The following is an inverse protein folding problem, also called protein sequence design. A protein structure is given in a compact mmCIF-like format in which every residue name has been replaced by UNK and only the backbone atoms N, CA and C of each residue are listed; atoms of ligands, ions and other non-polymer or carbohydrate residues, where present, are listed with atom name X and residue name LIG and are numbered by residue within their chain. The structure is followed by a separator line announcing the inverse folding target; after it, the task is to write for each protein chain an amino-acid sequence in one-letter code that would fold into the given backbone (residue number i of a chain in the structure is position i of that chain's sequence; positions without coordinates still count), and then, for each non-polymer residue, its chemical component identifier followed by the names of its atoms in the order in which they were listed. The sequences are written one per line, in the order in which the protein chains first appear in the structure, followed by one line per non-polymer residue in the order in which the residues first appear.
data_IF_019993447058
#
_entry.id   IF_019993447058
#
_cell.length_a   1.000
_cell.length_b   1.000
_cell.length_c   1.000
_cell.angle_alpha   90.00
_cell.angle_beta   90.00
_cell.angle_gamma   90.00
#
_symmetry.space_group_name_H-M   'P 1'
#
loop_
_entity.id
_entity.type
_entity.pdbx_description
1 polymer ?
#
# COMPACT_ATOMS: atom_id res chain seq x y z
N UNK A 1 12.36 0.46 -27.76
CA UNK A 1 13.01 -0.44 -26.60
C UNK A 1 11.63 -0.73 -25.46
N UNK A 2 11.45 -1.92 -26.08
CA UNK A 2 10.45 -2.53 -25.08
C UNK A 2 11.45 -3.85 -23.97
N UNK A 3 10.62 -2.89 -22.68
CA UNK A 3 11.08 -3.40 -21.47
C UNK A 3 10.06 -4.66 -21.35
N UNK A 4 10.90 -6.42 -21.17
CA UNK A 4 10.23 -7.40 -20.91
C UNK A 4 10.41 -7.32 -19.67
N UNK A 5 9.01 -7.10 -19.09
CA UNK A 5 8.58 -7.38 -17.83
C UNK A 5 9.30 -8.75 -17.37
N UNK A 6 9.98 -9.21 -15.89
CA UNK A 6 9.93 -10.62 -15.76
C UNK A 6 9.01 -11.86 -15.78
N UNK A 7 9.01 -12.91 -16.83
CA UNK A 7 7.99 -13.60 -16.40
C UNK A 7 7.59 -14.32 -14.75
N UNK A 8 7.28 -14.09 -13.96
CA UNK A 8 7.24 -14.47 -12.86
C UNK A 8 7.51 -16.32 -12.57
N UNK A 9 8.37 -17.01 -12.02
CA UNK A 9 8.28 -18.09 -11.56
C UNK A 9 7.41 -18.81 -11.78
N UNK A 10 7.62 -20.35 -12.58
CA UNK A 10 6.31 -20.91 -12.50
C UNK A 10 5.60 -21.79 -11.44
N UNK A 11 6.39 -21.55 -9.94
CA UNK A 11 6.29 -22.52 -8.73
C UNK A 11 6.05 -22.17 -8.19
N UNK A 12 4.96 -20.73 -8.65
CA UNK A 12 4.13 -20.26 -7.65
C UNK A 12 2.10 -20.65 -7.86
N UNK A 13 2.25 -21.86 -8.50
CA UNK A 13 1.25 -22.14 -8.90
C UNK A 13 0.19 -23.14 -8.26
N UNK A 14 0.61 -23.79 -6.97
CA UNK A 14 0.49 -24.20 -5.45
C UNK A 14 -1.02 -23.11 -5.24
N UNK A 15 -2.38 -23.14 -5.36
CA UNK A 15 -3.24 -22.46 -4.70
C UNK A 15 -2.72 -21.90 -3.42
N UNK A 16 -2.26 -21.52 -3.37
CA UNK A 16 -1.60 -20.35 -2.13
C UNK A 16 -2.96 -19.41 -2.27
N UNK A 17 -4.04 -19.69 -1.56
CA UNK A 17 -4.79 -18.38 -1.40
C UNK A 17 -4.15 -17.09 -1.06
N UNK A 18 -4.35 -16.24 -1.78
CA UNK A 18 -3.60 -15.38 -2.51
C UNK A 18 -4.14 -13.71 -0.85
N UNK A 19 -3.25 -13.34 -0.42
CA UNK A 19 -4.05 -12.57 0.43
C UNK A 19 -2.75 -11.18 0.03
N UNK A 20 -3.56 -9.96 0.65
CA UNK A 20 -2.65 -8.70 0.23
C UNK A 20 -1.41 -8.24 0.67
N UNK A 21 -0.58 -9.19 2.05
CA UNK A 21 0.04 -9.73 2.59
C UNK A 21 0.99 -10.09 1.60
N UNK A 22 0.30 -10.92 0.43
CA UNK A 22 1.50 -11.97 -0.16
C UNK A 22 1.83 -11.07 -1.62
N UNK A 23 0.32 -10.07 -1.50
CA UNK A 23 0.58 -8.98 -2.93
C UNK A 23 1.91 -8.05 -2.77
N UNK A 24 1.94 -7.72 -1.18
CA UNK A 24 2.61 -6.36 -1.09
C UNK A 24 4.00 -7.17 -0.66
N UNK A 25 3.97 -8.10 -0.45
CA UNK A 25 5.77 -9.40 -0.31
C UNK A 25 6.38 -9.30 -1.73
N UNK A 26 5.52 -8.85 -2.84
CA UNK A 26 6.31 -9.32 -3.97
C UNK A 26 6.61 -8.24 -4.54
N UNK A 27 6.35 -6.67 -4.11
CA UNK A 27 6.76 -5.49 -4.17
C UNK A 27 8.34 -5.40 -4.02
N UNK A 28 9.29 -4.48 -4.49
CA UNK A 28 9.64 -4.12 -3.70
C UNK A 28 10.13 -3.00 -2.84
N UNK A 29 9.37 -3.25 -1.45
CA UNK A 29 8.94 -2.55 -0.82
C UNK A 29 9.44 -3.50 0.60
N UNK A 30 9.23 -2.63 2.08
CA UNK A 30 9.08 -3.26 3.32
C UNK A 30 8.15 -2.43 3.70
N UNK A 31 6.91 -2.82 4.74
CA UNK A 31 5.93 -2.61 5.12
C UNK A 31 6.43 -1.85 6.51
N UNK A 32 6.44 -0.61 6.63
CA UNK A 32 6.97 0.40 8.12
C UNK A 32 5.94 -0.18 9.40
N UNK A 33 4.85 0.63 8.62
CA UNK A 33 3.27 0.65 9.82
C UNK A 33 2.50 0.49 9.12
N UNK A 34 1.24 0.09 9.40
CA UNK A 34 0.14 -0.79 8.85
C UNK A 34 -0.62 -0.22 9.56
N UNK A 35 -2.16 0.03 9.05
CA UNK A 35 -3.47 0.08 10.14
C UNK A 35 -4.87 -0.44 8.98
N UNK A 36 -5.79 -1.01 9.56
CA UNK A 36 -6.79 -1.70 8.83
C UNK A 36 -7.84 -1.17 9.42
N UNK A 37 -8.91 -1.12 8.77
CA UNK A 37 -10.78 -1.25 8.82
C UNK A 37 -11.12 -1.75 8.07
N UNK A 38 -11.91 -2.75 8.57
CA UNK A 38 -13.28 -3.99 8.09
C UNK A 38 -13.06 -4.84 8.16
N UNK A 39 -14.08 -5.72 7.67
CA UNK A 39 -14.07 -7.55 7.90
C UNK A 39 -13.25 -8.17 6.76
N UNK A 40 -13.93 -9.84 6.62
CA UNK A 40 -13.19 -10.63 5.60
C UNK A 40 -13.75 -10.47 4.20
N UNK A 41 -14.66 -9.34 3.90
CA UNK A 41 -15.31 -9.48 2.85
C UNK A 41 -14.87 -7.84 2.46
N UNK A 42 -14.90 -6.35 3.23
CA UNK A 42 -14.51 -5.65 2.75
C UNK A 42 -13.74 -4.59 3.78
N UNK A 43 -12.69 -3.50 3.37
CA UNK A 43 -12.12 -2.46 4.46
C UNK A 43 -10.86 -1.80 3.37
N UNK A 44 -10.00 -0.90 3.95
CA UNK A 44 -9.52 -0.27 3.75
C UNK A 44 -8.22 -0.35 4.74
N UNK A 45 -6.75 -0.64 3.76
CA UNK A 45 -5.86 -0.64 4.32
C UNK A 45 -4.99 0.87 4.15
N UNK A 46 -4.12 1.12 4.92
CA UNK A 46 -3.46 2.23 5.05
C UNK A 46 -1.93 1.39 5.33
N UNK A 47 -0.36 1.86 4.55
CA UNK A 47 0.27 1.18 5.25
C UNK A 47 1.08 2.78 4.60
N UNK A 48 2.69 2.61 5.57
CA UNK A 48 3.66 3.61 5.32
C UNK A 48 4.68 2.86 5.06
N UNK A 49 5.18 2.61 4.00
CA UNK A 49 6.47 1.55 3.51
C UNK A 49 7.50 2.11 2.58
N UNK A 50 8.46 1.73 2.67
CA UNK A 50 9.93 1.94 2.26
C UNK A 50 10.08 1.00 0.83
N UNK A 51 10.67 1.91 -0.17
CA UNK A 51 11.15 1.49 -1.33
C UNK A 51 12.45 1.00 -0.92
N UNK A 52 13.17 -0.19 -1.91
CA UNK A 52 14.52 -0.92 -1.77
C UNK A 52 15.46 0.26 -2.77
N UNK A 53 15.08 1.13 -2.89
CA UNK A 53 15.79 2.49 -3.47
C UNK A 53 15.86 3.02 -2.63
N UNK A 54 15.45 3.29 -1.48
CA UNK A 54 15.48 4.21 -0.27
C UNK A 54 14.38 5.04 0.22
N UNK A 55 13.21 5.64 -0.93
CA UNK A 55 12.05 6.24 -0.91
C UNK A 55 11.06 6.15 0.19
N UNK A 56 10.19 6.60 0.33
CA UNK A 56 9.42 6.62 1.40
C UNK A 56 7.70 6.86 1.25
N UNK A 57 6.87 5.98 1.02
CA UNK A 57 5.46 5.87 0.62
C UNK A 57 4.72 5.76 1.30
N UNK A 58 3.90 6.70 0.94
CA UNK A 58 2.05 6.33 1.80
C UNK A 58 1.02 5.60 0.35
N UNK A 59 0.73 3.86 1.42
CA UNK A 59 -0.49 3.21 0.47
C UNK A 59 -1.70 3.32 0.82
N UNK A 60 -2.55 3.25 0.44
CA UNK A 60 -3.78 3.63 1.13
C UNK A 60 -4.52 3.27 -0.40
N UNK A 61 -5.82 1.74 0.40
CA UNK A 61 -6.46 1.27 -0.66
C UNK A 61 -7.48 0.54 0.20
N UNK A 62 -8.66 0.52 -0.41
CA UNK A 62 -10.13 -0.39 -0.19
C UNK A 62 -9.89 -1.39 -0.79
N UNK A 63 -10.44 -2.77 -0.48
CA UNK A 63 -10.54 -3.98 -1.60
C UNK A 63 -11.78 -4.39 -1.77
N UNK A 64 -12.81 -3.57 -1.42
CA UNK A 64 -14.20 -3.86 -1.79
C UNK A 64 -15.40 -2.57 -2.21
N UNK A 65 -14.66 -2.01 -2.82
CA UNK A 65 -15.99 -0.47 -2.61
C UNK A 65 -16.74 -0.28 -3.34
N UNK A 66 -16.91 -1.57 -4.36
CA UNK A 66 -17.80 -1.76 -5.65
C UNK A 66 -18.17 -3.17 -5.75
N UNK A 67 -19.41 -3.72 -4.97
CA UNK A 67 -20.33 -4.71 -5.12
C UNK A 67 -19.47 -5.82 -4.41
N UNK A 68 -18.51 -5.36 -3.09
CA UNK A 68 -18.57 -6.60 -2.55
C UNK A 68 -18.09 -7.88 -2.85
N UNK A 69 -17.29 -7.87 -4.20
CA UNK A 69 -15.83 -8.61 -4.31
C UNK A 69 -14.93 -8.08 -4.15
N UNK A 70 -14.08 -8.38 -3.03
CA UNK A 70 -12.31 -8.52 -2.99
C UNK A 70 -11.78 -8.17 -3.83
N UNK A 71 -10.84 -7.52 -4.51
CA UNK A 71 -10.51 -7.04 -5.46
C UNK A 71 -9.29 -8.39 -6.00
N UNK A 72 -8.65 -8.87 -5.32
CA UNK A 72 -7.56 -9.98 -5.21
C UNK A 72 -8.64 -11.43 -5.31
N UNK A 73 -9.66 -11.91 -4.64
CA UNK A 73 -10.43 -13.05 -5.06
C UNK A 73 -11.20 -12.48 -6.10
N UNK A 74 -11.37 -11.67 -6.55
CA UNK A 74 -11.98 -11.51 -8.41
C UNK A 74 -10.69 -11.68 -8.81
N UNK A 75 -9.35 -11.75 -8.50
CA UNK A 75 -8.19 -12.14 -9.94
C UNK A 75 -8.10 -13.80 -10.02
N UNK A 76 -8.67 -14.32 -11.44
CA UNK A 76 -8.99 -15.47 -11.59
C UNK A 76 -7.54 -16.23 -12.77
N UNK A 77 -7.03 -15.16 -13.05
CA UNK A 77 -5.88 -15.12 -13.97
C UNK A 77 -4.28 -14.66 -13.09
N UNK A 78 -3.11 -15.54 -13.40
CA UNK A 78 -1.80 -14.46 -13.13
C UNK A 78 -1.75 -13.03 -13.68
N UNK A 79 -2.42 -12.66 -14.78
CA UNK A 79 -2.32 -11.73 -15.32
C UNK A 79 -3.69 -10.71 -14.68
N UNK A 80 -4.67 -11.18 -14.05
CA UNK A 80 -5.39 -10.26 -13.06
C UNK A 80 -4.57 -9.91 -12.08
N UNK A 81 -4.03 -10.63 -11.60
CA UNK A 81 -3.05 -10.59 -9.62
C UNK A 81 -1.61 -9.64 -10.51
N UNK A 82 -1.18 -9.52 -11.89
CA UNK A 82 -0.15 -8.60 -11.84
C UNK A 82 -0.86 -7.46 -12.61
N UNK A 83 -2.25 -7.40 -12.71
CA UNK A 83 -2.89 -5.75 -12.97
C UNK A 83 -3.13 -5.53 -11.67
N UNK A 84 -3.45 -6.36 -11.00
CA UNK A 84 -4.00 -5.57 -9.80
C UNK A 84 -2.15 -5.07 -8.63
N UNK A 85 -1.59 -6.17 -8.81
CA UNK A 85 -0.27 -5.29 -8.48
C UNK A 85 -0.26 -4.51 -8.61
N UNK A 86 0.09 -4.19 -10.04
CA UNK A 86 0.49 -2.68 -10.88
C UNK A 86 -0.35 -1.17 -10.55
N UNK A 87 -1.79 -1.94 -10.53
CA UNK A 87 -2.44 -0.83 -9.28
C UNK A 87 -2.05 -0.62 -7.94
N UNK A 88 -1.93 -1.61 -7.22
CA UNK A 88 -1.77 -1.17 -5.89
C UNK A 88 -0.29 -0.37 -6.07
N UNK A 89 0.56 -0.86 -6.56
CA UNK A 89 2.13 -0.26 -6.67
C UNK A 89 2.07 1.20 -7.31
N UNK A 90 1.38 1.65 -7.86
CA UNK A 90 1.27 2.73 -8.79
C UNK A 90 0.64 3.93 -8.14
N UNK A 91 -0.62 3.05 -7.19
CA UNK A 91 -1.27 4.02 -6.16
C UNK A 91 -0.47 4.45 -4.81
N UNK A 92 0.26 4.34 -4.75
CA UNK A 92 1.80 4.49 -4.14
C UNK A 92 2.37 5.97 -4.37
N UNK A 93 1.84 6.79 -2.93
CA UNK A 93 2.59 8.15 -3.37
C UNK A 93 3.69 7.77 -2.54
N UNK A 94 4.83 8.42 -3.38
CA UNK A 94 6.15 8.39 -2.89
C UNK A 94 6.67 9.86 -2.80
N UNK A 95 8.04 9.75 -2.07
CA UNK A 95 8.66 10.80 -1.30
C UNK A 95 10.41 10.50 -1.58
N UNK A 96 11.23 11.41 -1.29
CA UNK A 96 12.29 11.15 -1.47
C UNK A 96 13.31 10.65 -0.05
N UNK A 97 12.61 11.05 0.86
CA UNK A 97 13.05 11.30 2.18
C UNK A 97 11.67 10.97 3.38
N UNK A 98 11.89 10.52 4.49
CA UNK A 98 11.22 10.25 5.43
C UNK A 98 10.54 12.24 6.22
N UNK A 99 11.25 12.74 5.81
CA UNK A 99 11.08 14.34 6.04
C UNK A 99 10.09 15.03 5.37
N UNK A 100 10.46 14.94 3.71
CA UNK A 100 9.57 15.05 2.45
C UNK A 100 7.98 14.12 2.50
N UNK A 101 8.16 12.85 3.09
CA UNK A 101 6.38 11.83 3.20
C UNK A 101 6.02 12.86 4.41
N UNK A 102 6.76 13.18 6.03
CA UNK A 102 6.14 14.09 6.62
C UNK A 102 5.67 15.33 6.61
N UNK A 103 6.10 16.18 5.56
CA UNK A 103 5.64 17.53 5.19
C UNK A 103 4.44 17.15 4.40
N UNK A 104 4.25 16.55 3.66
CA UNK A 104 3.45 15.99 2.71
C UNK A 104 1.81 15.35 3.79
N UNK A 105 2.28 14.83 4.31
CA UNK A 105 1.21 14.59 5.53
C UNK A 105 0.88 15.62 5.94
N UNK A 106 1.35 16.27 6.50
CA UNK A 106 1.27 17.65 7.57
C UNK A 106 0.59 18.84 6.42
N UNK A 107 0.86 18.78 5.34
CA UNK A 107 -0.19 19.85 3.79
C UNK A 107 -1.22 19.55 3.22
N UNK A 108 -1.33 17.82 3.51
CA UNK A 108 -2.27 17.38 2.84
C UNK A 108 -3.59 17.60 3.21
N UNK A 109 -4.84 18.43 2.80
CA UNK A 109 -6.25 18.26 3.12
C UNK A 109 -6.68 16.88 2.73
N UNK A 110 -6.62 15.96 4.18
CA UNK A 110 -6.90 14.53 4.16
C UNK A 110 -8.34 14.54 3.73
N UNK A 111 -9.41 16.07 4.25
CA UNK A 111 -10.70 15.62 4.43
C UNK A 111 -10.95 16.06 2.77
N UNK A 112 -10.34 15.91 1.55
CA UNK A 112 -10.74 15.76 0.24
C UNK A 112 -10.71 14.43 -0.27
N UNK A 113 -9.74 14.07 0.33
CA UNK A 113 -9.87 12.16 -0.02
C UNK A 113 -11.06 11.56 0.85
N UNK A 114 -11.23 10.44 0.22
CA UNK A 114 -12.38 9.72 0.73
C UNK A 114 -12.11 9.30 2.18
N UNK A 115 -11.08 8.96 2.22
CA UNK A 115 -10.57 8.67 3.33
C UNK A 115 -10.08 9.19 4.59
N UNK A 116 -9.81 10.53 4.67
CA UNK A 116 -10.08 11.77 5.94
C UNK A 116 -11.40 11.84 6.55
N UNK A 117 -12.42 11.58 6.09
CA UNK A 117 -13.63 11.38 6.78
C UNK A 117 -13.77 10.30 7.69
N UNK A 118 -12.90 8.86 7.55
CA UNK A 118 -13.09 7.53 7.67
C UNK A 118 -12.67 7.90 9.39
N UNK A 119 -12.84 7.22 10.32
CA UNK A 119 -12.17 7.30 11.53
C UNK A 119 -11.07 6.54 11.39
N UNK A 120 -10.46 5.78 10.45
CA UNK A 120 -9.17 5.00 10.45
C UNK A 120 -8.26 6.21 9.57
N UNK A 121 -8.66 7.48 9.22
CA UNK A 121 -7.67 8.33 8.56
C UNK A 121 -6.91 9.03 9.26
N UNK A 122 -7.38 9.75 10.21
CA UNK A 122 -6.97 10.72 10.89
C UNK A 122 -6.03 10.18 12.17
N UNK A 123 -6.50 8.72 12.46
CA UNK A 123 -5.86 7.70 13.45
C UNK A 123 -4.72 7.23 12.81
N UNK A 124 -4.63 7.13 11.67
CA UNK A 124 -3.27 6.22 10.68
C UNK A 124 -2.72 7.57 10.23
N UNK A 125 -3.17 8.30 9.92
CA UNK A 125 -1.87 9.91 9.78
C UNK A 125 -1.03 10.49 11.15
N UNK A 126 -1.79 10.45 11.83
CA UNK A 126 -1.00 11.16 13.11
C UNK A 126 -0.11 9.67 13.62
N UNK A 127 -0.30 8.15 13.86
CA UNK A 127 0.54 6.97 13.45
C UNK A 127 1.68 7.22 12.94
N UNK A 128 1.43 7.47 11.51
CA UNK A 128 2.48 7.91 10.61
C UNK A 128 3.43 8.59 10.60
N UNK A 129 2.92 10.01 10.97
CA UNK A 129 3.60 11.38 11.16
C UNK A 129 4.36 10.92 12.49
N UNK A 130 4.13 10.51 13.21
CA UNK A 130 4.88 9.80 14.72
C UNK A 130 5.83 8.91 14.39
N UNK A 131 5.73 7.92 13.50
CA UNK A 131 6.74 7.41 12.79
C UNK A 131 7.93 7.28 12.34
N UNK A 132 7.17 8.43 11.30
CA UNK A 132 8.22 9.10 10.39
C UNK A 132 9.18 10.48 11.45
N UNK A 133 8.75 10.94 12.28
CA UNK A 133 9.56 11.62 13.07
C UNK A 133 10.45 10.92 14.62
N UNK A 134 10.17 9.90 14.65
CA UNK A 134 10.53 8.94 15.40
C UNK A 134 12.56 8.48 13.96
N UNK A 135 12.06 7.75 13.03
CA UNK A 135 12.80 7.95 11.95
C UNK A 135 13.87 8.51 11.50
N UNK A 136 13.32 9.82 11.52
CA UNK A 136 14.63 11.35 11.33
C UNK A 136 15.13 11.57 12.50
N UNK A 137 14.64 11.31 13.63
CA UNK A 137 15.61 11.64 15.30
C UNK A 137 16.53 10.77 14.84
N UNK A 138 16.79 8.79 14.76
CA UNK A 138 17.20 7.84 14.65
C UNK A 138 18.16 7.87 13.92
N UNK A 139 18.20 7.97 12.87
CA UNK A 139 19.22 8.33 11.45
C UNK A 139 19.49 9.47 11.52
N UNK A 140 20.70 10.14 11.88
CA UNK A 140 21.36 10.84 11.81
C UNK A 140 22.61 11.56 10.55
#
# INVERSE_FOLDING_TARGET
MTHAHPTPPRDILEVTKWTYESLLSTMPITVLHQAEDGDNRSGDRFSLVRHHDGRFGLLIFGWASCSRCDALQACKTPADFAELHEQVFSGIHWEATAADLLAYLDHKDIRLDWWGHQPLGPRFRAEAAAYLTRLIVETP
#
